data_IF_055512989766
#
_entry.id   IF_055512989766
#
_cell.length_a   1.000
_cell.length_b   1.000
_cell.length_c   1.000
_cell.angle_alpha   90.00
_cell.angle_beta   90.00
_cell.angle_gamma   90.00
#
_symmetry.space_group_name_H-M   'P 1'
#
loop_
_entity.id
_entity.type
_entity.pdbx_description
1 polymer ?
#
# COMPACT_ATOMS: atom_id res chain seq x y z
N UNK A 1 5.32 9.04 5.66
CA UNK A 1 6.20 9.16 6.58
C UNK A 1 7.30 9.74 6.39
N UNK A 2 8.38 10.91 6.80
CA UNK A 2 9.80 11.28 6.60
C UNK A 2 10.80 10.18 7.29
N UNK A 3 11.61 9.59 6.60
CA UNK A 3 12.40 8.84 7.14
C UNK A 3 12.80 8.77 8.59
N UNK A 4 13.34 10.51 9.15
CA UNK A 4 13.22 10.78 10.15
C UNK A 4 11.96 10.26 11.15
N UNK A 5 10.97 10.68 10.69
CA UNK A 5 9.73 10.59 11.20
C UNK A 5 9.57 8.91 11.58
N UNK A 6 9.83 7.61 10.73
CA UNK A 6 9.82 6.56 11.10
C UNK A 6 10.42 6.04 12.17
N UNK A 7 11.86 6.47 12.42
CA UNK A 7 12.56 6.11 13.00
C UNK A 7 12.44 6.68 14.29
N UNK A 8 11.76 8.04 14.73
CA UNK A 8 11.30 8.58 16.32
C UNK A 8 10.08 7.76 16.40
N UNK A 9 9.24 7.18 15.64
CA UNK A 9 8.03 6.27 16.15
C UNK A 9 8.61 4.78 16.34
N UNK A 10 9.56 4.77 15.69
CA UNK A 10 10.15 3.43 16.17
C UNK A 10 11.03 3.33 17.58
N UNK A 11 11.59 4.15 17.66
CA UNK A 11 12.31 4.52 18.95
C UNK A 11 11.52 4.59 20.02
N UNK A 12 10.51 5.36 20.24
CA UNK A 12 9.17 5.58 21.09
C UNK A 12 8.63 4.11 21.20
N UNK A 13 8.25 3.65 20.11
CA UNK A 13 7.87 2.16 20.27
C UNK A 13 8.40 1.02 20.80
N UNK A 14 9.63 0.82 20.68
CA UNK A 14 10.93 0.17 21.12
C UNK A 14 10.93 0.14 22.61
N UNK A 15 10.62 1.92 23.06
CA UNK A 15 10.73 2.32 24.50
C UNK A 15 9.47 1.47 25.33
N UNK A 16 8.21 1.75 24.70
CA UNK A 16 7.27 1.37 25.31
C UNK A 16 7.23 0.24 25.81
N UNK A 17 7.31 -0.41 24.93
CA UNK A 17 6.90 -1.94 24.34
C UNK A 17 7.72 -2.74 25.04
N UNK A 18 9.16 -2.48 24.99
CA UNK A 18 10.25 -2.88 26.32
C UNK A 18 10.25 -2.97 27.49
N UNK A 19 9.91 -1.36 28.02
CA UNK A 19 9.20 -1.89 29.48
C UNK A 19 7.83 -2.12 29.94
N UNK A 20 6.87 -2.29 28.80
CA UNK A 20 5.34 -2.50 29.01
C UNK A 20 5.44 -4.33 28.76
N UNK A 21 6.74 -4.83 28.46
CA UNK A 21 7.15 -6.02 28.49
C UNK A 21 7.87 -6.32 29.94
N UNK A 22 8.75 -5.69 29.78
CA UNK A 22 9.25 -5.82 31.43
C UNK A 22 8.70 -5.84 32.83
N UNK A 23 7.54 -4.75 32.59
CA UNK A 23 6.60 -4.55 33.96
C UNK A 23 6.03 -5.69 34.31
N UNK A 24 5.05 -6.20 33.07
CA UNK A 24 4.32 -7.85 33.01
C UNK A 24 4.69 -8.78 33.04
N UNK A 25 6.33 -9.27 33.22
CA UNK A 25 6.79 -10.39 32.81
C UNK A 25 7.76 -10.35 34.12
N UNK A 26 7.99 -9.15 34.64
CA UNK A 26 8.28 -9.31 36.13
C UNK A 26 7.42 -9.40 37.18
N UNK A 27 5.89 -8.70 36.79
CA UNK A 27 4.59 -9.06 37.87
C UNK A 27 4.70 -9.98 37.73
N UNK A 28 3.92 -10.94 36.74
CA UNK A 28 3.61 -12.13 36.20
C UNK A 28 4.90 -13.42 36.81
N UNK A 29 6.42 -12.89 36.24
CA UNK A 29 7.21 -14.19 37.54
C UNK A 29 6.89 -13.69 39.16
N UNK A 30 6.89 -12.94 39.42
CA UNK A 30 7.16 -12.89 41.03
C UNK A 30 5.25 -13.08 41.51
N UNK A 31 4.54 -13.11 40.82
CA UNK A 31 2.80 -13.11 41.67
C UNK A 31 2.44 -14.73 41.58
N UNK A 32 3.19 -15.53 40.18
CA UNK A 32 3.55 -16.91 40.18
C UNK A 32 4.06 -17.75 41.00
N UNK A 33 5.28 -17.00 41.82
CA UNK A 33 5.99 -17.42 42.96
C UNK A 33 5.44 -17.14 44.25
N UNK A 34 4.57 -16.02 44.60
CA UNK A 34 3.74 -15.46 45.33
C UNK A 34 2.65 -16.38 45.82
N UNK A 35 1.95 -17.24 44.58
CA UNK A 35 0.78 -17.73 44.84
C UNK A 35 0.93 -19.21 45.23
N UNK A 36 2.69 -19.94 45.00
CA UNK A 36 2.85 -21.19 45.75
C UNK A 36 2.38 -22.24 45.57
N UNK A 37 1.36 -22.26 43.89
CA UNK A 37 1.48 -22.91 43.10
C UNK A 37 1.92 -24.45 42.60
N UNK A 38 3.19 -24.26 42.92
CA UNK A 38 4.10 -25.55 42.67
C UNK A 38 4.78 -25.76 43.73
N UNK A 39 4.83 -25.33 45.15
CA UNK A 39 4.72 -25.78 46.24
C UNK A 39 4.86 -27.23 46.20
N UNK A 40 6.20 -27.66 46.96
CA UNK A 40 6.58 -29.38 46.53
C UNK A 40 6.42 -29.92 45.46
N UNK A 41 6.47 -29.11 44.37
CA UNK A 41 6.31 -30.20 43.17
C UNK A 41 8.34 -30.08 42.97
N UNK A 42 8.14 -31.64 42.54
CA UNK A 42 9.96 -31.74 41.98
C UNK A 42 10.60 -30.88 41.46
N UNK A 43 12.13 -30.16 41.17
CA UNK A 43 12.70 -29.33 40.78
C UNK A 43 12.59 -29.95 39.26
N UNK A 44 12.99 -31.24 39.03
CA UNK A 44 12.68 -31.73 37.41
C UNK A 44 11.31 -31.31 37.08
N UNK A 45 10.28 -31.33 37.14
CA UNK A 45 8.97 -30.91 36.55
C UNK A 45 8.85 -29.13 36.74
N UNK A 46 9.68 -28.62 37.27
CA UNK A 46 10.07 -26.92 37.45
C UNK A 46 10.33 -27.01 36.32
N UNK A 47 11.68 -27.33 35.94
CA UNK A 47 12.42 -27.37 34.40
C UNK A 47 11.50 -27.63 33.70
N UNK A 48 10.94 -29.06 33.80
CA UNK A 48 10.08 -29.01 32.33
C UNK A 48 8.79 -27.76 31.90
N UNK A 49 8.32 -27.29 32.96
CA UNK A 49 7.47 -26.39 32.85
C UNK A 49 8.55 -24.89 32.14
N UNK A 50 9.84 -24.98 32.95
CA UNK A 50 10.23 -23.15 31.88
C UNK A 50 10.30 -24.13 30.66
N UNK A 51 11.14 -25.03 30.62
CA UNK A 51 11.02 -25.83 29.02
C UNK A 51 9.76 -25.42 28.24
N UNK A 52 8.69 -26.00 28.64
CA UNK A 52 7.05 -25.46 28.08
C UNK A 52 7.13 -24.27 28.15
N UNK A 53 7.15 -23.25 28.83
CA UNK A 53 7.45 -22.19 28.58
C UNK A 53 7.97 -21.19 27.68
N UNK A 54 9.58 -21.79 27.13
CA UNK A 54 9.94 -21.24 26.26
C UNK A 54 9.08 -21.71 24.74
N UNK A 55 8.88 -23.10 24.53
CA UNK A 55 8.01 -23.54 23.25
C UNK A 55 6.79 -22.75 23.05
N UNK A 56 6.14 -21.88 24.04
CA UNK A 56 4.80 -21.08 24.02
C UNK A 56 5.28 -19.73 23.98
N UNK A 57 6.33 -18.94 24.45
CA UNK A 57 7.29 -18.34 23.98
C UNK A 57 7.29 -17.97 22.53
N UNK A 58 8.16 -19.20 22.15
CA UNK A 58 8.28 -19.44 20.18
C UNK A 58 7.21 -19.14 19.67
N UNK A 59 6.00 -19.33 20.33
CA UNK A 59 4.72 -19.15 19.00
C UNK A 59 4.44 -17.62 19.35
N UNK A 60 4.59 -16.95 20.39
CA UNK A 60 3.90 -16.10 20.50
C UNK A 60 4.67 -15.48 19.49
N UNK A 61 6.27 -15.10 19.64
CA UNK A 61 6.81 -14.23 19.48
C UNK A 61 7.13 -14.80 17.14
N UNK A 62 6.98 -15.84 17.28
CA UNK A 62 6.38 -16.08 15.57
C UNK A 62 5.80 -15.39 15.33
N UNK A 63 4.55 -15.01 15.93
CA UNK A 63 3.35 -14.42 15.82
C UNK A 63 3.61 -12.64 15.46
N UNK A 64 4.44 -12.68 16.33
CA UNK A 64 4.91 -11.02 16.46
C UNK A 64 5.99 -10.49 15.42
N UNK A 65 7.04 -11.39 14.97
CA UNK A 65 7.92 -11.48 14.27
C UNK A 65 7.26 -11.44 12.56
N UNK A 66 6.09 -12.22 12.44
CA UNK A 66 5.60 -12.09 11.07
C UNK A 66 4.96 -10.70 11.25
N UNK A 67 4.25 -10.03 12.00
CA UNK A 67 2.94 -8.98 12.39
C UNK A 67 4.17 -7.74 12.19
N UNK A 68 5.51 -7.78 12.24
CA UNK A 68 6.31 -6.93 12.24
C UNK A 68 7.33 -6.98 11.31
N UNK A 69 7.60 -7.92 10.40
CA UNK A 69 7.66 -8.31 8.76
C UNK A 69 6.63 -7.23 8.35
N UNK A 70 5.34 -7.63 8.40
CA UNK A 70 4.19 -6.78 7.60
C UNK A 70 4.52 -4.86 8.14
N UNK A 71 4.52 -4.80 9.27
CA UNK A 71 4.15 -3.47 9.74
C UNK A 71 5.40 -3.14 9.36
N UNK A 72 7.15 -3.08 8.91
CA UNK A 72 7.86 -3.02 8.23
C UNK A 72 8.15 -2.42 7.22
N UNK A 73 6.90 -3.55 6.03
CA UNK A 73 6.90 -3.01 4.94
C UNK A 73 6.08 -2.45 4.25
N UNK A 74 4.99 -1.95 5.39
CA UNK A 74 3.81 -1.19 5.01
C UNK A 74 3.78 -0.08 5.40
N UNK A 75 4.90 0.19 6.65
CA UNK A 75 4.85 1.92 7.59
C UNK A 75 6.53 2.09 7.32
N UNK A 76 7.23 1.48 7.43
CA UNK A 76 8.64 1.44 7.70
C UNK A 76 9.03 1.36 9.32
N UNK A 77 7.90 1.35 10.18
CA UNK A 77 8.05 1.46 11.48
C UNK A 77 8.05 -0.24 11.98
N UNK A 78 8.48 -0.05 13.63
CA UNK A 78 8.98 -1.06 13.87
C UNK A 78 8.30 -1.00 15.19
N UNK A 79 8.33 -1.98 16.42
CA UNK A 79 8.39 -2.13 17.45
C UNK A 79 10.12 -2.56 18.42
N UNK A 80 10.87 -2.89 17.38
CA UNK A 80 12.24 -2.84 17.46
C UNK A 80 12.93 -2.42 16.91
N UNK A 81 13.60 -1.36 17.40
CA UNK A 81 14.57 -0.88 16.30
C UNK A 81 15.67 -1.45 16.15
N UNK A 82 16.49 -2.23 16.58
CA UNK A 82 17.27 -3.25 15.80
C UNK A 82 16.79 -4.04 14.73
N UNK A 83 15.71 -4.64 14.91
CA UNK A 83 14.61 -4.94 13.90
C UNK A 83 14.55 -3.66 12.39
N UNK A 84 14.33 -2.93 12.50
CA UNK A 84 14.29 -1.84 11.60
C UNK A 84 15.58 -1.66 11.44
N UNK A 85 16.90 -1.35 11.93
CA UNK A 85 17.91 -0.93 11.43
C UNK A 85 18.44 -2.07 10.37
N UNK A 86 18.37 -3.40 10.60
CA UNK A 86 17.99 -4.84 10.41
C UNK A 86 17.34 -4.69 8.66
N UNK A 87 16.53 -4.15 9.24
CA UNK A 87 15.25 -4.04 7.66
C UNK A 87 15.99 -3.19 6.70
N UNK A 88 16.14 -1.85 7.06
CA UNK A 88 16.20 -1.16 6.18
C UNK A 88 17.86 -1.27 5.56
N UNK A 89 18.72 -1.45 6.47
CA UNK A 89 20.65 -1.96 5.86
C UNK A 89 20.04 -3.01 4.59
N UNK A 90 19.14 -4.18 5.04
CA UNK A 90 19.37 -5.30 4.07
C UNK A 90 18.41 -4.72 2.32
N UNK A 91 17.19 -3.97 3.24
CA UNK A 91 16.43 -3.59 2.33
C UNK A 91 17.56 -2.55 0.87
N UNK A 92 18.34 -1.59 1.33
CA UNK A 92 19.16 -0.89 0.10
C UNK A 92 19.95 -1.94 -0.29
N UNK A 93 20.76 -3.14 0.19
CA UNK A 93 21.43 -3.64 -0.65
C UNK A 93 20.76 -5.56 -1.48
N UNK A 94 19.57 -5.81 -0.99
CA UNK A 94 18.62 -7.33 -1.24
C UNK A 94 18.03 -7.11 -2.30
N UNK A 95 17.95 -6.98 -3.32
CA UNK A 95 16.76 -7.53 -4.54
C UNK A 95 15.67 -8.21 -4.50
N UNK A 96 15.81 -9.06 -2.91
CA UNK A 96 14.51 -9.58 -2.56
C UNK A 96 14.26 -9.04 -1.26
N UNK A 97 12.38 -8.84 -1.40
CA UNK A 97 12.13 -8.31 -0.31
C UNK A 97 11.96 -9.15 0.86
N UNK A 98 11.78 -11.09 0.71
CA UNK A 98 12.16 -11.43 1.63
C UNK A 98 13.08 -11.95 2.60
N UNK A 99 14.85 -11.63 2.10
CA UNK A 99 15.63 -11.27 2.55
C UNK A 99 15.53 -10.03 3.78
N UNK A 100 14.80 -8.94 3.48
CA UNK A 100 15.02 -8.03 4.54
C UNK A 100 14.18 -8.11 5.93
N UNK A 101 13.14 -8.93 5.34
CA UNK A 101 12.12 -9.27 6.71
C UNK A 101 12.60 -10.25 7.28
N UNK A 102 13.69 -11.25 6.75
CA UNK A 102 14.41 -12.42 7.35
C UNK A 102 15.33 -11.78 8.37
N UNK A 103 16.37 -10.45 7.76
CA UNK A 103 17.47 -9.97 8.80
C UNK A 103 16.57 -9.10 9.85
N UNK A 104 15.26 -8.84 9.59
CA UNK A 104 14.54 -7.89 10.63
C UNK A 104 14.19 -8.70 11.78
N UNK A 105 13.59 -10.06 11.24
CA UNK A 105 13.15 -11.18 12.24
C UNK A 105 14.43 -11.46 13.11
N UNK A 106 15.50 -11.90 12.44
CA UNK A 106 16.53 -12.46 13.00
C UNK A 106 17.33 -11.06 14.38
N UNK A 107 17.27 -9.86 13.86
CA UNK A 107 17.63 -8.91 14.70
C UNK A 107 16.56 -8.50 15.99
N UNK A 108 15.70 -8.83 15.52
CA UNK A 108 14.44 -9.09 16.91
C UNK A 108 14.39 -10.14 17.56
N UNK A 109 14.57 -11.49 17.15
CA UNK A 109 14.53 -12.58 18.22
C UNK A 109 16.01 -12.46 18.91
N UNK A 110 16.76 -11.68 18.37
CA UNK A 110 18.27 -11.59 18.53
C UNK A 110 18.40 -10.71 20.33
N UNK A 111 17.47 -9.43 19.80
CA UNK A 111 16.89 -8.36 21.46
C UNK A 111 16.47 -9.17 21.95
N UNK A 112 15.32 -9.75 21.76
CA UNK A 112 14.41 -10.64 22.81
C UNK A 112 15.38 -11.58 23.64
N UNK A 113 16.01 -12.59 22.90
CA UNK A 113 17.13 -13.13 23.67
C UNK A 113 17.79 -12.58 24.56
N UNK A 114 18.81 -11.35 24.06
CA UNK A 114 18.88 -10.58 24.90
C UNK A 114 18.78 -10.24 26.28
N UNK A 115 17.39 -9.78 25.86
CA UNK A 115 16.38 -9.05 27.55
C UNK A 115 16.48 -10.38 28.22
N UNK A 116 17.07 -11.61 28.04
CA UNK A 116 16.78 -12.43 29.35
C UNK A 116 17.78 -12.43 29.86
N UNK A 117 19.21 -11.99 29.49
CA UNK A 117 20.16 -12.54 30.28
C UNK A 117 19.96 -11.85 31.74
N UNK A 118 19.42 -10.83 31.94
CA UNK A 118 19.14 -9.54 33.13
C UNK A 118 18.29 -10.39 33.98
N UNK A 119 17.10 -11.22 33.48
CA UNK A 119 16.24 -11.84 34.36
C UNK A 119 16.56 -13.37 34.76
N UNK A 120 17.91 -13.69 34.35
CA UNK A 120 18.35 -14.77 34.60
C UNK A 120 19.47 -14.36 35.75
N UNK A 121 20.73 -13.66 35.50
CA UNK A 121 21.50 -12.95 36.58
C UNK A 121 20.64 -12.57 37.90
N UNK A 122 19.12 -11.88 37.51
CA UNK A 122 18.37 -11.54 38.96
C UNK A 122 18.03 -12.76 39.38
N UNK A 123 17.43 -13.53 39.23
CA UNK A 123 16.41 -14.36 39.43
C UNK A 123 17.71 -15.41 40.50
N UNK A 124 18.82 -16.16 39.98
CA UNK A 124 19.60 -16.65 40.54
C UNK A 124 20.81 -15.78 41.28
N UNK A 125 20.89 -14.66 40.80
CA UNK A 125 21.54 -13.30 41.35
C UNK A 125 20.90 -13.56 43.49
N UNK A 126 19.60 -13.15 43.23
CA UNK A 126 18.85 -13.32 44.28
C UNK A 126 18.82 -14.78 45.55
N UNK A 127 18.65 -15.92 44.40
CA UNK A 127 18.53 -16.93 45.50
C UNK A 127 20.09 -17.33 45.81
N UNK A 128 21.31 -17.02 45.11
CA UNK A 128 22.33 -17.05 45.59
C UNK A 128 22.36 -15.71 47.07
N UNK A 129 21.74 -14.89 47.22
CA UNK A 129 22.23 -13.87 47.32
C UNK A 129 21.44 -14.10 49.46
N UNK A 130 20.76 -14.84 49.59
CA UNK A 130 19.20 -15.05 50.63
C UNK A 130 18.61 -16.57 50.72
N UNK A 131 18.23 -17.13 51.58
CA UNK A 131 18.04 -18.02 52.15
C UNK A 131 16.30 -17.88 51.97
N UNK A 132 15.63 -16.93 51.69
CA UNK A 132 14.40 -16.49 51.49
C UNK A 132 14.08 -17.13 50.35
N UNK A 133 15.18 -16.95 49.06
CA UNK A 133 14.83 -17.23 47.87
C UNK A 133 15.10 -18.72 47.78
N UNK A 134 14.36 -19.86 46.80
CA UNK A 134 15.36 -21.12 46.87
C UNK A 134 15.22 -20.87 44.98
N UNK A 135 16.12 -21.69 44.24
CA UNK A 135 16.16 -22.38 43.54
C UNK A 135 15.22 -22.46 42.47
N UNK A 136 14.08 -22.93 42.92
CA UNK A 136 12.73 -23.51 43.07
C UNK A 136 12.23 -22.03 42.51
N UNK A 137 12.40 -21.29 43.47
CA UNK A 137 11.51 -19.79 42.94
C UNK A 137 11.55 -19.12 42.19
N UNK A 138 13.13 -19.33 41.98
CA UNK A 138 14.07 -18.57 40.28
C UNK A 138 13.50 -19.03 39.05
N UNK A 139 13.14 -20.78 39.27
CA UNK A 139 13.09 -21.24 38.04
C UNK A 139 11.51 -20.82 37.81
N UNK A 140 10.72 -20.85 38.77
CA UNK A 140 8.99 -20.53 39.08
C UNK A 140 8.91 -18.93 38.41
N UNK A 141 9.82 -18.27 39.19
CA UNK A 141 9.37 -17.02 38.53
C UNK A 141 10.25 -16.57 37.22
N UNK A 142 11.38 -17.33 36.48
CA UNK A 142 11.45 -17.32 35.16
C UNK A 142 10.14 -17.83 34.56
N UNK A 143 9.66 -18.85 34.57
CA UNK A 143 8.88 -19.64 34.16
C UNK A 143 7.43 -18.91 33.51
N UNK A 144 7.09 -18.27 35.11
CA UNK A 144 5.59 -17.41 35.14
C UNK A 144 5.69 -15.68 33.87
N UNK A 145 7.65 -15.36 34.10
CA UNK A 145 7.57 -14.31 33.73
C UNK A 145 7.89 -14.30 31.83
N UNK A 146 8.53 -15.90 31.28
CA UNK A 146 8.42 -16.06 30.40
C UNK A 146 7.37 -16.20 29.27
N UNK A 147 6.15 -17.10 30.17
CA UNK A 147 4.91 -17.20 29.74
C UNK A 147 4.15 -15.44 29.46
N UNK A 148 4.65 -14.49 30.86
CA UNK A 148 3.70 -13.14 30.23
C UNK A 148 4.46 -12.79 28.57
N UNK A 149 5.89 -12.77 28.51
CA UNK A 149 6.36 -12.61 27.75
C UNK A 149 5.49 -12.83 26.46
N UNK A 150 5.36 -14.43 26.37
CA UNK A 150 4.99 -15.18 25.18
C UNK A 150 3.74 -14.49 24.93
N UNK A 151 2.73 -13.92 25.96
CA UNK A 151 1.14 -13.38 25.85
C UNK A 151 1.31 -11.98 25.08
N UNK A 152 2.45 -11.17 25.72
CA UNK A 152 2.47 -10.05 25.74
C UNK A 152 3.23 -9.81 23.58
N UNK A 153 3.67 -10.48 23.52
CA UNK A 153 4.26 -10.88 22.22
C UNK A 153 3.48 -11.38 21.61
N UNK A 154 2.45 -12.35 21.29
CA UNK A 154 1.18 -12.62 20.77
C UNK A 154 0.23 -11.82 20.40
N UNK A 155 -0.58 -10.75 21.82
CA UNK A 155 -1.18 -10.06 21.97
C UNK A 155 -0.70 -8.75 20.79
N UNK A 156 0.75 -8.16 20.71
CA UNK A 156 1.25 -7.22 19.88
C UNK A 156 1.27 -7.70 18.85
N UNK A 157 1.18 -9.02 18.37
CA UNK A 157 1.42 -9.23 17.05
C UNK A 157 -0.23 -9.31 16.54
N UNK A 158 -1.01 -9.69 17.30
CA UNK A 158 -2.45 -9.52 16.98
C UNK A 158 -3.23 -7.76 16.89
N UNK A 159 -2.88 -7.12 17.50
CA UNK A 159 -3.01 -5.86 17.59
C UNK A 159 -2.07 -4.90 16.32
N UNK A 160 -1.13 -5.19 15.76
CA UNK A 160 -0.05 -5.01 15.00
C UNK A 160 -1.07 -5.31 13.73
N UNK A 161 -1.79 -6.65 13.53
CA UNK A 161 -2.16 -7.34 11.94
C UNK A 161 -3.12 -6.40 12.44
N UNK A 162 -4.17 -6.41 13.53
CA UNK A 162 -5.66 -5.98 13.17
C UNK A 162 -5.66 -3.96 12.90
N UNK A 163 -4.27 -3.31 13.41
CA UNK A 163 -4.15 -2.09 12.76
C UNK A 163 -4.40 -1.77 11.35
N UNK A 164 -2.98 -3.04 10.97
CA UNK A 164 -2.69 -3.28 9.77
C UNK A 164 -4.00 -3.81 7.92
N UNK A 165 -5.22 -4.16 8.74
CA UNK A 165 -6.27 -4.70 8.41
C UNK A 165 -7.06 -3.42 7.89
N UNK A 166 -7.23 -2.34 9.37
CA UNK A 166 -8.11 -1.00 9.33
C UNK A 166 -7.07 0.22 8.99
N UNK A 167 -5.86 -0.05 8.39
CA UNK A 167 -5.54 1.10 8.17
C UNK A 167 -6.15 2.03 7.16
N UNK A 168 -6.23 1.12 6.07
CA UNK A 168 -7.61 2.02 5.45
C UNK A 168 -8.84 1.96 4.79
N UNK A 169 -9.58 2.86 4.24
CA UNK A 169 -11.07 2.73 4.31
C UNK A 169 -10.72 1.97 2.80
N UNK A 170 -12.44 1.64 3.33
CA UNK A 170 -13.23 0.52 2.16
C UNK A 170 -13.47 1.32 0.71
N UNK A 171 -13.68 1.32 -0.49
CA UNK A 171 -13.76 1.71 -1.33
C UNK A 171 -15.29 1.29 -1.84
N UNK A 172 -15.75 0.01 -1.24
CA UNK A 172 -16.99 -0.16 -1.27
C UNK A 172 -18.07 0.97 -0.28
N UNK A 173 -17.50 1.03 1.10
CA UNK A 173 -18.40 1.26 2.03
C UNK A 173 -17.84 2.77 2.17
N UNK A 174 -16.58 3.06 2.25
CA UNK A 174 -16.70 4.83 2.32
C UNK A 174 -15.95 5.68 1.31
N UNK A 175 -16.08 5.42 0.11
CA UNK A 175 -15.92 6.04 -1.36
C UNK A 175 -17.40 6.97 -1.35
N UNK A 176 -16.54 8.56 -1.51
CA UNK A 176 -17.61 8.99 -1.94
C UNK A 176 -17.58 10.11 -3.35
N UNK A 177 -17.59 9.92 -4.66
CA UNK A 177 -17.07 10.36 -5.64
C UNK A 177 -16.95 11.28 -5.72
N UNK A 178 -17.94 12.40 -5.50
CA UNK A 178 -18.03 14.06 -5.51
C UNK A 178 -17.11 14.23 -4.53
N UNK A 179 -16.99 13.60 -2.99
CA UNK A 179 -15.36 14.21 -2.47
C UNK A 179 -14.34 14.29 -2.95
N UNK A 180 -14.12 12.98 -3.41
CA UNK A 180 -12.70 12.69 -4.44
C UNK A 180 -12.71 13.87 -5.63
N UNK A 181 -13.78 14.40 -6.18
CA UNK A 181 -13.81 15.31 -7.14
C UNK A 181 -13.64 16.88 -6.29
N UNK A 182 -13.96 17.05 -5.45
CA UNK A 182 -13.69 18.32 -4.79
C UNK A 182 -12.54 18.42 -4.24
N UNK A 183 -12.18 16.94 -3.76
CA UNK A 183 -10.22 17.31 -3.05
C UNK A 183 -9.63 17.81 -4.09
N UNK A 184 -9.37 16.74 -5.76
CA UNK A 184 -8.22 16.65 -6.12
C UNK A 184 -8.84 17.72 -7.99
N UNK A 185 -10.22 17.59 -7.77
CA UNK A 185 -10.57 18.60 -9.01
C UNK A 185 -11.31 19.69 -9.70
N UNK A 186 -11.18 20.38 -8.19
CA UNK A 186 -11.50 21.91 -8.19
C UNK A 186 -10.75 22.82 -8.91
N UNK A 187 -9.40 22.56 -9.28
CA UNK A 187 -8.47 22.88 -9.87
C UNK A 187 -8.16 21.72 -11.02
N UNK A 188 -6.98 22.27 -11.63
CA UNK A 188 -6.02 21.78 -12.46
C UNK A 188 -4.86 21.29 -11.64
N UNK A 189 -4.44 20.40 -10.82
CA UNK A 189 -3.05 20.34 -9.83
C UNK A 189 -1.60 19.58 -11.08
N UNK A 190 -0.33 19.98 -10.04
CA UNK A 190 0.44 20.18 -10.96
C UNK A 190 0.87 18.43 -11.59
N UNK A 191 0.21 17.52 -10.97
CA UNK A 191 0.44 15.93 -11.67
C UNK A 191 -0.43 15.71 -12.84
N UNK A 192 -1.70 16.60 -12.69
CA UNK A 192 -2.45 16.50 -13.74
C UNK A 192 -2.12 17.22 -15.11
N UNK A 193 -1.39 18.10 -14.71
CA UNK A 193 -1.08 19.15 -15.74
C UNK A 193 0.23 17.82 -16.39
N UNK A 194 0.90 17.22 -15.83
CA UNK A 194 1.93 16.29 -16.26
C UNK A 194 1.12 14.99 -16.86
N UNK A 195 0.49 14.77 -15.99
CA UNK A 195 -0.21 13.19 -16.97
C UNK A 195 -1.31 13.84 -17.99
N UNK A 196 -1.64 14.88 -18.37
CA UNK A 196 -2.50 15.67 -19.35
C UNK A 196 -1.76 15.52 -20.69
N UNK A 197 -0.77 16.54 -20.25
CA UNK A 197 0.36 16.37 -21.17
C UNK A 197 1.18 15.19 -21.95
N UNK A 198 1.53 14.43 -21.23
CA UNK A 198 1.93 13.44 -21.20
C UNK A 198 1.28 12.38 -22.30
N UNK A 199 -0.30 12.37 -21.57
CA UNK A 199 -1.36 11.65 -22.59
C UNK A 199 -1.27 11.83 -23.92
N UNK A 200 -1.60 13.31 -23.92
CA UNK A 200 -2.10 13.68 -24.78
C UNK A 200 -0.92 13.58 -26.41
N UNK A 201 0.40 13.70 -25.50
CA UNK A 201 1.47 13.14 -26.43
C UNK A 201 1.70 11.72 -26.84
N UNK A 202 1.83 11.28 -25.68
CA UNK A 202 1.46 9.17 -25.96
C UNK A 202 0.30 9.01 -27.25
N UNK A 203 -1.01 9.71 -26.77
CA UNK A 203 -1.83 9.27 -27.70
C UNK A 203 -2.02 9.37 -29.47
N UNK A 204 -0.68 10.43 -29.87
CA UNK A 204 -0.08 10.88 -31.49
C UNK A 204 0.27 9.82 -31.95
N UNK A 205 0.74 8.34 -31.14
CA UNK A 205 0.99 7.25 -31.45
C UNK A 205 0.24 6.40 -31.56
N UNK A 206 -1.21 6.35 -31.08
CA UNK A 206 -2.40 5.18 -30.70
C UNK A 206 -2.92 4.73 -32.43
N UNK A 207 -3.13 3.91 -32.30
CA UNK A 207 -4.08 3.41 -33.36
C UNK A 207 -5.33 4.16 -33.41
N UNK A 208 -5.42 5.15 -34.87
CA UNK A 208 -6.81 5.88 -34.69
C UNK A 208 -8.00 5.05 -35.68
N UNK A 209 -9.04 5.38 -34.93
CA UNK A 209 -10.38 5.79 -35.69
C UNK A 209 -11.01 3.45 -34.87
N UNK A 210 -10.52 3.37 -33.77
CA UNK A 210 -10.72 2.00 -33.02
C UNK A 210 -11.14 2.52 -31.82
N UNK A 211 -11.71 1.20 -30.86
CA UNK A 211 -12.08 1.51 -29.58
C UNK A 211 -11.25 2.36 -28.82
N UNK A 212 -11.19 2.57 -27.69
CA UNK A 212 -10.22 3.24 -26.75
C UNK A 212 -10.78 2.90 -25.44
N UNK A 213 -10.20 1.83 -24.76
CA UNK A 213 -10.76 1.43 -23.36
C UNK A 213 -10.14 2.06 -22.10
N UNK A 214 -10.92 3.48 -21.29
CA UNK A 214 -10.33 3.57 -20.15
C UNK A 214 -10.59 2.39 -19.05
N UNK A 215 -9.68 1.95 -18.10
CA UNK A 215 -9.39 1.00 -17.05
C UNK A 215 -9.48 1.88 -16.21
N UNK A 216 -10.92 1.68 -14.91
CA UNK A 216 -10.52 2.07 -13.61
C UNK A 216 -10.46 3.53 -13.61
N UNK A 217 -11.40 4.37 -14.55
CA UNK A 217 -12.11 5.82 -14.94
C UNK A 217 -11.93 6.72 -13.79
N UNK A 218 -12.85 5.90 -12.60
CA UNK A 218 -12.90 6.33 -11.43
C UNK A 218 -14.16 7.81 -12.12
N UNK A 219 -14.53 8.50 -10.85
CA UNK A 219 -15.89 9.07 -11.42
C UNK A 219 -15.43 11.09 -12.25
N UNK A 220 -14.57 10.57 -13.04
CA UNK A 220 -13.68 11.49 -13.75
C UNK A 220 -13.54 11.44 -15.81
N UNK A 221 -12.70 12.80 -15.96
CA UNK A 221 -13.40 12.76 -17.51
C UNK A 221 -12.00 13.41 -18.06
N UNK A 222 -11.16 14.19 -17.12
CA UNK A 222 -9.91 14.91 -17.82
C UNK A 222 -8.56 14.50 -18.53
N UNK A 223 -8.59 12.86 -18.28
CA UNK A 223 -8.23 11.62 -19.22
C UNK A 223 -8.66 11.36 -20.25
N UNK A 224 -10.03 11.67 -20.68
CA UNK A 224 -10.81 11.08 -21.34
C UNK A 224 -10.96 11.96 -23.05
N UNK A 225 -10.85 13.25 -22.22
CA UNK A 225 -11.04 14.93 -23.69
C UNK A 225 -9.88 14.37 -25.04
N UNK A 226 -8.57 13.68 -24.50
CA UNK A 226 -7.86 13.99 -25.59
C UNK A 226 -7.70 12.49 -26.23
N UNK A 227 -9.04 11.57 -26.02
CA UNK A 227 -8.99 10.22 -26.82
C UNK A 227 -10.16 11.10 -27.60
N UNK A 228 -11.10 11.77 -27.88
CA UNK A 228 -12.54 11.86 -28.76
C UNK A 228 -12.06 12.42 -30.18
N UNK A 229 -10.83 12.94 -30.48
CA UNK A 229 -10.52 12.79 -32.08
C UNK A 229 -9.63 11.50 -32.40
N UNK A 230 -9.27 10.84 -31.93
CA UNK A 230 -8.67 9.67 -32.20
C UNK A 230 -9.59 8.54 -32.14
N UNK A 231 -10.38 7.79 -31.28
CA UNK A 231 -11.14 7.05 -31.03
C UNK A 231 -12.26 6.58 -32.25
N UNK A 232 -12.98 5.90 -32.46
CA UNK A 232 -13.93 5.77 -33.16
C UNK A 232 -15.18 5.24 -31.63
N UNK A 233 -14.62 4.74 -31.23
CA UNK A 233 -16.05 4.72 -29.47
C UNK A 233 -14.84 4.90 -28.44
N UNK A 234 -15.08 5.18 -27.31
CA UNK A 234 -15.01 5.64 -26.03
C UNK A 234 -15.87 4.51 -25.03
N UNK A 235 -14.80 4.04 -23.94
CA UNK A 235 -15.19 2.59 -23.37
C UNK A 235 -14.69 3.08 -21.94
N UNK A 236 -15.84 3.56 -20.99
CA UNK A 236 -15.02 3.84 -19.72
C UNK A 236 -15.68 2.32 -18.76
N UNK A 237 -14.58 1.93 -18.11
CA UNK A 237 -14.76 1.19 -17.24
C UNK A 237 -14.27 1.13 -15.68
N UNK A 238 -15.35 1.13 -14.97
CA UNK A 238 -14.72 1.11 -13.35
C UNK A 238 -15.18 0.04 -12.37
N UNK A 239 -14.77 0.08 -11.36
CA UNK A 239 -14.74 -1.53 -10.13
C UNK A 239 -16.39 -0.55 -9.73
N UNK A 240 -16.38 0.78 -9.11
CA UNK A 240 -17.30 1.33 -8.29
C UNK A 240 -18.55 1.74 -9.22
N UNK A 241 -20.01 1.00 -8.88
CA UNK A 241 -21.29 1.90 -9.91
C UNK A 241 -21.22 3.18 -9.90
N UNK A 242 -20.80 3.75 -8.68
CA UNK A 242 -21.14 4.91 -7.86
C UNK A 242 -20.45 5.81 -8.49
N UNK A 243 -19.07 5.25 -9.38
CA UNK A 243 -18.46 6.29 -10.01
C UNK A 243 -18.65 6.52 -11.48
N UNK A 244 -19.19 5.69 -11.79
CA UNK A 244 -19.86 5.36 -13.48
C UNK A 244 -20.83 6.32 -13.67
N UNK A 245 -22.15 6.44 -12.32
CA UNK A 245 -22.92 6.83 -11.91
C UNK A 245 -22.57 9.09 -12.29
N UNK A 246 -21.79 9.15 -11.36
CA UNK A 246 -21.09 10.58 -11.66
C UNK A 246 -20.80 10.68 -13.23
N UNK A 247 -19.71 9.93 -13.71
CA UNK A 247 -19.94 10.34 -15.43
C UNK A 247 -21.24 10.27 -16.23
N UNK A 248 -22.11 9.27 -15.88
CA UNK A 248 -23.22 9.22 -16.59
C UNK A 248 -23.88 10.73 -16.36
N UNK A 249 -24.03 11.32 -15.07
CA UNK A 249 -24.58 12.85 -14.75
C UNK A 249 -23.62 13.76 -15.35
N UNK A 250 -22.86 13.69 -15.94
CA UNK A 250 -21.90 14.48 -16.79
C UNK A 250 -22.16 13.96 -18.16
N UNK A 251 -22.36 12.70 -18.84
CA UNK A 251 -22.75 13.05 -20.02
C UNK A 251 -24.58 13.01 -20.15
N UNK A 252 -25.53 13.39 -19.43
CA UNK A 252 -26.27 13.64 -19.46
C UNK A 252 -26.40 15.06 -18.95
N UNK A 253 -25.71 15.75 -18.78
CA UNK A 253 -25.92 17.56 -18.70
C UNK A 253 -26.47 17.63 -17.61
N UNK A 254 -25.85 16.32 -16.28
CA UNK A 254 -27.48 17.03 -15.03
C UNK A 254 -26.73 18.40 -14.38
N UNK A 255 -27.91 18.77 -13.45
CA UNK A 255 -27.72 19.97 -12.89
C UNK A 255 -26.39 19.28 -11.33
N UNK A 256 -25.72 20.26 -11.15
CA UNK A 256 -24.70 20.17 -10.74
C UNK A 256 -23.55 19.02 -10.64
N UNK A 257 -23.75 18.74 -12.40
CA UNK A 257 -22.55 17.72 -12.90
C UNK A 257 -21.44 18.28 -12.98
N UNK A 258 -20.21 17.64 -12.38
CA UNK A 258 -18.54 18.55 -12.31
C UNK A 258 -18.79 19.15 -13.69
N UNK A 259 -17.77 20.57 -13.48
CA UNK A 259 -17.74 21.21 -14.77
C UNK A 259 -15.87 20.82 -14.80
N UNK A 260 -16.04 20.10 -15.99
CA UNK A 260 -14.35 19.78 -16.77
C UNK A 260 -13.85 20.94 -17.48
N UNK A 261 -14.76 21.96 -18.03
CA UNK A 261 -14.11 22.69 -19.09
C UNK A 261 -13.02 23.22 -18.59
N UNK A 262 -12.31 23.79 -17.55
CA UNK A 262 -10.85 23.81 -17.24
C UNK A 262 -9.70 22.77 -17.67
N UNK A 263 -9.99 21.19 -17.59
CA UNK A 263 -9.44 20.60 -18.02
C UNK A 263 -9.45 20.29 -19.52
N UNK A 264 -10.48 20.48 -20.56
CA UNK A 264 -10.17 20.31 -22.18
C UNK A 264 -9.93 21.49 -22.13
N UNK A 265 -10.13 22.88 -22.00
CA UNK A 265 -9.57 24.01 -22.31
C UNK A 265 -7.76 23.62 -22.21
N UNK A 266 -7.25 22.73 -20.99
CA UNK A 266 -5.66 22.56 -20.99
C UNK A 266 -5.42 21.26 -21.95
N UNK A 267 -6.18 20.27 -21.79
CA UNK A 267 -5.83 19.61 -23.08
C UNK A 267 -5.82 20.24 -24.57
N UNK A 268 -6.91 20.95 -24.96
CA UNK A 268 -6.41 21.55 -26.22
C UNK A 268 -5.21 22.41 -26.06
N UNK A 269 -4.88 23.07 -24.98
CA UNK A 269 -3.59 23.89 -24.95
C UNK A 269 -2.54 22.26 -25.38
N UNK A 270 -2.29 21.35 -24.61
CA UNK A 270 -1.51 20.27 -25.02
C UNK A 270 -1.33 19.65 -26.15
N UNK A 271 -2.60 20.06 -26.85
CA UNK A 271 -3.11 19.55 -28.53
C UNK A 271 -2.85 21.00 -29.35
N UNK A 272 -1.78 21.67 -28.83
CA UNK A 272 -1.35 23.38 -29.82
C UNK A 272 -2.36 24.15 -29.77
N UNK A 273 -3.31 24.10 -29.53
CA UNK A 273 -4.90 25.18 -29.66
C UNK A 273 -3.63 26.61 -28.39
N UNK A 274 -3.54 27.21 -28.51
CA UNK A 274 -2.78 28.40 -28.04
C UNK A 274 -3.56 28.79 -26.86
N UNK A 275 -4.71 29.62 -27.49
CA UNK A 275 -6.34 30.15 -27.13
C UNK A 275 -7.23 29.49 -27.64
N UNK A 276 -7.89 28.50 -26.68
CA UNK A 276 -8.95 27.52 -26.52
C UNK A 276 -10.37 28.68 -26.22
N UNK A 277 -11.06 28.80 -27.62
CA UNK A 277 -12.39 29.36 -27.08
C UNK A 277 -13.36 28.54 -26.56
N UNK A 278 -14.66 29.09 -26.00
CA UNK A 278 -15.90 28.80 -25.32
C UNK A 278 -16.14 27.81 -25.68
N UNK A 279 -16.32 28.05 -27.70
CA UNK A 279 -17.14 27.08 -28.44
C UNK A 279 -15.81 25.42 -29.23
N UNK A 280 -14.83 26.03 -29.15
CA UNK A 280 -14.07 24.75 -28.88
C UNK A 280 -14.34 23.84 -27.84
N UNK A 281 -14.34 24.36 -26.67
CA UNK A 281 -14.28 23.65 -25.48
C UNK A 281 -15.35 22.71 -25.41
N UNK A 282 -16.41 23.79 -25.52
CA UNK A 282 -18.14 22.85 -25.64
C UNK A 282 -18.01 21.86 -26.64
N UNK A 283 -17.38 22.34 -28.23
CA UNK A 283 -17.09 20.97 -28.78
C UNK A 283 -16.31 19.68 -28.74
N UNK A 284 -15.54 19.62 -28.00
CA UNK A 284 -14.93 19.11 -27.35
C UNK A 284 -15.58 17.85 -26.44
N UNK A 285 -15.67 18.61 -25.15
CA UNK A 285 -17.03 18.07 -24.45
C UNK A 285 -18.49 17.16 -25.18
N UNK A 286 -18.78 18.18 -25.92
CA UNK A 286 -19.98 17.56 -27.00
C UNK A 286 -19.28 16.42 -27.63
N UNK A 287 -18.10 16.03 -28.43
CA UNK A 287 -17.71 15.02 -29.38
C UNK A 287 -17.16 14.10 -28.09
N UNK A 288 -16.70 14.21 -26.84
CA UNK A 288 -16.46 13.29 -26.16
C UNK A 288 -17.64 12.62 -25.47
N UNK A 289 -18.73 12.78 -25.33
CA UNK A 289 -20.06 12.30 -24.82
C UNK A 289 -20.99 12.00 -26.46
N UNK A 290 -20.61 11.86 -27.06
CA UNK A 290 -20.91 11.27 -28.56
C UNK A 290 -19.92 10.24 -28.57
N UNK A 291 -18.80 10.18 -28.46
CA UNK A 291 -17.67 9.14 -28.88
C UNK A 291 -18.17 8.16 -27.95
N UNK A 292 -18.16 8.50 -26.35
CA UNK A 292 -18.52 7.17 -25.19
C UNK A 292 -20.10 6.40 -25.50
N UNK A 293 -19.68 5.38 -25.98
CA UNK A 293 -20.71 4.01 -26.24
C UNK A 293 -21.01 3.06 -24.81
N UNK A 294 -19.87 3.18 -24.41
CA UNK A 294 -20.14 2.22 -22.78
C UNK A 294 -19.62 2.14 -21.45
N UNK A 295 -20.79 2.37 -21.07
CA UNK A 295 -20.17 2.49 -19.51
C UNK A 295 -19.96 1.03 -18.98
N UNK A 296 -18.88 0.57 -18.16
CA UNK A 296 -18.44 -1.15 -17.66
C UNK A 296 -18.38 -0.67 -16.42
N UNK A 297 -19.27 -1.58 -15.43
CA UNK A 297 -18.16 -2.04 -13.98
C UNK A 297 -17.51 -3.26 -14.52
N UNK A 298 -16.18 -3.10 -13.98
CA UNK A 298 -14.75 -3.62 -14.52
C UNK A 298 -14.42 -4.05 -13.07
N UNK A 299 -13.66 -5.49 -12.67
CA UNK A 299 -12.71 -5.45 -11.45
C UNK A 299 -11.95 -6.13 -11.95
N UNK A 300 -10.14 -5.34 -11.80
CA UNK A 300 -8.98 -6.28 -12.05
C UNK A 300 -8.62 -7.10 -11.32
N UNK A 301 -9.15 -7.88 -10.94
CA UNK A 301 -8.95 -8.76 -9.64
C UNK A 301 -9.54 -10.08 -10.89
N UNK A 302 -10.22 -9.96 -11.50
CA UNK A 302 -10.76 -10.88 -12.71
C UNK A 302 -9.27 -11.38 -13.94
N UNK A 303 -9.06 -12.46 -14.00
CA UNK A 303 -8.38 -12.48 -15.02
C UNK A 303 -8.35 -12.09 -16.67
N UNK A 304 -9.44 -12.16 -16.61
CA UNK A 304 -9.98 -11.59 -17.81
C UNK A 304 -11.11 -10.40 -17.48
N UNK A 305 -10.94 -9.29 -17.22
CA UNK A 305 -11.77 -8.14 -16.88
C UNK A 305 -13.03 -7.92 -18.09
N UNK A 306 -12.77 -8.43 -18.97
CA UNK A 306 -13.77 -7.63 -20.41
C UNK A 306 -13.39 -8.92 -21.59
N UNK A 307 -13.89 -9.65 -21.90
CA UNK A 307 -13.71 -10.45 -23.08
C UNK A 307 -13.51 -9.88 -24.64
N UNK A 308 -13.18 -8.80 -24.61
CA UNK A 308 -12.48 -7.90 -25.77
C UNK A 308 -10.78 -7.38 -25.47
N UNK A 309 -10.60 -7.06 -26.55
CA UNK A 309 -9.42 -6.65 -26.61
C UNK A 309 -9.20 -5.26 -26.98
N UNK A 310 -8.27 -4.57 -26.94
CA UNK A 310 -8.53 -2.69 -27.30
C UNK A 310 -6.86 -2.38 -27.88
N UNK A 311 -6.74 -1.59 -29.29
CA UNK A 311 -5.76 -1.52 -30.07
C UNK A 311 -4.85 -0.23 -28.92
N UNK A 312 -5.74 0.39 -27.88
CA UNK A 312 -5.42 1.22 -27.02
C UNK A 312 -6.48 1.02 -25.44
N UNK A 313 -5.50 0.40 -24.21
CA UNK A 313 -6.03 0.93 -22.74
C UNK A 313 -5.45 1.83 -22.22
N UNK A 314 -6.14 2.61 -21.21
CA UNK A 314 -5.52 4.00 -20.57
C UNK A 314 -6.12 3.42 -19.47
N UNK A 315 -5.12 3.76 -18.52
CA UNK A 315 -5.56 3.21 -17.16
C UNK A 315 -4.74 4.06 -15.76
N UNK A 316 -4.87 5.44 -15.62
CA UNK A 316 -3.79 6.34 -15.08
C UNK A 316 -4.45 6.36 -13.82
N UNK A 317 -3.89 6.63 -12.56
CA UNK A 317 -4.08 6.31 -11.19
C UNK A 317 -4.98 5.14 -10.50
N UNK A 318 -5.39 4.11 -11.62
CA UNK A 318 -6.18 2.57 -11.26
C UNK A 318 -5.59 1.67 -10.27
N UNK A 319 -4.68 1.14 -11.01
CA UNK A 319 -3.55 -0.34 -10.15
C UNK A 319 -3.29 0.05 -9.26
N UNK A 320 -2.42 1.13 -8.94
CA UNK A 320 -1.66 1.73 -7.70
C UNK A 320 -2.29 2.01 -6.94
N UNK A 321 -3.81 2.64 -7.14
CA UNK A 321 -4.65 3.47 -5.93
C UNK A 321 -5.19 2.17 -5.21
N UNK A 322 -5.26 1.64 -5.84
CA UNK A 322 -6.57 -0.11 -5.40
C UNK A 322 -5.89 -0.73 -4.44
N UNK A 323 -4.37 -0.78 -4.24
CA UNK A 323 -4.44 -1.92 -3.52
C UNK A 323 -3.03 -0.85 -2.65
N UNK A 324 -2.70 -1.48 -1.36
CA UNK A 324 -1.44 -1.00 -0.92
C UNK A 324 -0.07 -2.74 -1.15
N UNK A 325 -0.63 -3.48 -2.04
CA UNK A 325 0.53 -4.36 -1.86
C UNK A 325 0.95 -4.37 -3.60
N UNK A 326 2.25 -4.49 -4.01
CA UNK A 326 2.93 -4.98 -4.49
C UNK A 326 2.79 -6.11 -5.36
N UNK A 327 2.61 -7.11 -4.33
CA UNK A 327 1.94 -8.11 -5.74
C UNK A 327 0.49 -8.48 -5.96
N UNK A 328 -0.26 -8.04 -5.23
CA UNK A 328 -1.60 -7.45 -5.60
C UNK A 328 -1.66 -6.54 -6.99
N UNK A 329 -0.82 -5.41 -6.93
CA UNK A 329 -0.50 -4.96 -7.80
C UNK A 329 0.08 -5.54 -9.27
N UNK A 330 0.77 -6.15 -9.10
CA UNK A 330 1.45 -7.07 -10.18
C UNK A 330 0.35 -7.60 -11.14
N UNK A 331 -0.59 -8.21 -10.29
CA UNK A 331 -2.03 -9.23 -10.45
C UNK A 331 -2.71 -8.30 -11.24
N UNK A 332 -3.11 -7.00 -10.74
CA UNK A 332 -4.08 -6.14 -11.35
C UNK A 332 -3.37 -5.40 -13.08
N UNK A 333 -1.99 -5.36 -12.75
CA UNK A 333 -1.31 -4.87 -14.16
C UNK A 333 -1.38 -5.69 -15.42
N UNK A 334 -0.81 -6.78 -14.77
CA UNK A 334 -1.35 -8.11 -15.25
C UNK A 334 -2.63 -8.48 -16.28
N UNK A 335 -3.39 -8.18 -15.37
CA UNK A 335 -5.05 -8.15 -16.50
C UNK A 335 -5.28 -7.22 -16.80
N UNK A 336 -5.24 -5.53 -16.49
CA UNK A 336 -5.09 -4.51 -17.49
C UNK A 336 -4.79 -4.95 -18.49
N UNK A 337 -3.33 -5.02 -18.68
CA UNK A 337 -2.53 -5.15 -19.84
C UNK A 337 -2.91 -6.16 -20.34
N UNK A 338 -3.10 -7.38 -20.18
CA UNK A 338 -3.79 -8.58 -21.09
C UNK A 338 -4.79 -8.19 -21.89
N UNK A 339 -5.75 -6.86 -21.69
CA UNK A 339 -6.98 -6.49 -22.43
C UNK A 339 -6.15 -5.61 -23.46
N UNK A 340 -4.89 -5.07 -24.01
CA UNK A 340 -4.62 -4.40 -24.53
C UNK A 340 -3.74 -5.40 -25.96
N UNK A 341 -4.44 -5.77 -27.41
CA UNK A 341 -4.17 -6.13 -28.67
C UNK A 341 -2.99 -6.34 -28.77
N UNK A 342 -2.16 -7.33 -29.88
CA UNK A 342 -0.79 -6.92 -30.20
C UNK A 342 -0.47 -6.09 -30.72
N UNK A 343 0.52 -5.61 -30.59
CA UNK A 343 1.21 -3.82 -31.28
C UNK A 343 0.33 -2.86 -30.66
N UNK A 344 -0.73 -2.96 -29.83
CA UNK A 344 -1.65 -1.93 -29.27
C UNK A 344 -0.89 -0.93 -28.29
N UNK A 345 -1.51 -0.61 -27.84
CA UNK A 345 -1.13 0.61 -26.83
C UNK A 345 -0.99 0.64 -25.73
N UNK A 346 -0.63 0.91 -24.09
CA UNK A 346 -0.52 1.03 -23.15
C UNK A 346 -0.18 2.38 -22.67
N UNK A 347 -1.10 3.18 -21.53
CA UNK A 347 -0.97 4.14 -21.12
C UNK A 347 -1.57 4.46 -19.80
N UNK A 348 -0.63 4.63 -18.90
CA UNK A 348 -0.85 4.99 -17.34
C UNK A 348 -0.10 5.63 -16.77
N UNK A 349 -0.79 6.27 -15.89
CA UNK A 349 -0.13 7.11 -14.44
C UNK A 349 0.13 6.84 -13.37
N UNK A 350 0.55 6.78 -11.81
CA UNK A 350 0.72 5.91 -11.12
C UNK A 350 1.44 7.08 -9.65
N UNK A 351 0.87 6.88 -8.40
CA UNK A 351 1.44 8.22 -7.64
C UNK A 351 3.11 7.45 -7.12
N UNK A 352 3.68 8.14 -7.55
CA UNK A 352 5.39 7.47 -7.19
C UNK A 352 5.89 7.35 -6.07
N UNK A 353 6.51 6.63 -5.41
CA UNK A 353 6.41 5.55 -3.67
C UNK A 353 5.36 6.34 -2.67
N UNK A 354 3.92 6.19 -3.31
CA UNK A 354 3.07 6.69 -2.53
C UNK A 354 3.08 5.27 -1.78
N UNK A 355 2.03 5.67 0.11
CA UNK A 355 1.65 4.66 0.64
C UNK A 355 0.03 4.87 0.74
N UNK A 356 -0.60 5.70 -0.19
CA UNK A 356 -1.87 6.05 0.32
C UNK A 356 -2.40 7.22 0.23
N UNK A 357 -3.36 7.90 -0.25
CA UNK A 357 -3.83 8.91 -0.43
C UNK A 357 -5.18 9.42 0.31
N UNK A 358 -5.85 10.52 0.27
CA UNK A 358 -7.08 11.08 1.16
C UNK A 358 -7.91 11.32 0.61
N UNK A 359 -9.15 11.21 0.84
CA UNK A 359 -10.45 11.39 0.11
C UNK A 359 -11.65 11.75 1.71
N UNK A 360 -11.56 12.88 1.53
CA UNK A 360 -12.76 13.39 2.12
C UNK A 360 -13.06 12.78 3.96
N UNK A 361 -11.46 12.83 3.80
CA UNK A 361 -10.80 12.67 5.70
C UNK A 361 -10.55 11.36 5.63
N UNK A 362 -10.65 10.33 4.56
CA UNK A 362 -10.28 8.82 4.72
C UNK A 362 -9.04 8.96 3.90
N UNK A 363 -8.41 8.16 4.43
CA UNK A 363 -7.06 7.27 4.41
C UNK A 363 -7.36 6.09 2.75
N UNK A 364 -7.40 6.29 1.31
CA UNK A 364 -6.98 4.54 0.57
C UNK A 364 -5.44 4.75 0.05
N UNK A 365 -5.55 3.00 0.34
CA UNK A 365 -4.62 2.36 -0.37
C UNK A 365 -3.63 3.17 -1.62
N UNK A 366 -2.19 2.76 -1.63
CA UNK A 366 -1.55 3.15 -2.80
C UNK A 366 -0.29 2.54 -2.71
N UNK A 367 0.35 1.76 -3.86
CA UNK A 367 0.89 0.14 -3.93
C UNK A 367 2.40 0.55 -3.81
N UNK A 368 2.77 2.08 -3.60
CA UNK A 368 4.44 2.46 -2.53
C UNK A 368 5.07 1.93 -4.26
N UNK A 369 4.74 2.03 -5.85
CA UNK A 369 5.65 1.55 -6.94
C UNK A 369 6.46 2.63 -7.34
N UNK A 370 7.04 2.03 -7.97
CA UNK A 370 8.40 2.98 -8.48
C UNK A 370 8.62 2.41 -10.01
N UNK A 371 9.48 3.32 -10.83
CA UNK A 371 9.66 2.68 -11.98
C UNK A 371 10.12 1.54 -12.13
N UNK A 372 10.90 0.75 -11.22
CA UNK A 372 11.62 -0.44 -11.30
C UNK A 372 10.65 -1.42 -11.18
N UNK A 373 9.74 -1.34 -10.84
CA UNK A 373 7.93 -2.08 -10.65
C UNK A 373 7.61 -1.93 -11.92
N UNK A 374 7.61 -1.01 -12.29
CA UNK A 374 6.99 -0.69 -13.98
C UNK A 374 7.66 -1.26 -15.06
N UNK A 375 9.06 -1.24 -15.26
CA UNK A 375 9.98 -2.17 -16.10
C UNK A 375 9.86 -3.27 -15.87
N UNK A 376 9.85 -3.96 -14.67
CA UNK A 376 9.73 -5.54 -14.50
C UNK A 376 7.99 -6.16 -14.44
N UNK A 377 7.14 -5.23 -14.44
CA UNK A 377 5.78 -5.95 -14.55
C UNK A 377 5.91 -5.96 -16.63
N UNK A 378 6.45 -5.11 -16.97
CA UNK A 378 5.96 -4.96 -18.74
C UNK A 378 6.88 -5.33 -19.44
N UNK A 379 8.19 -5.94 -19.06
CA UNK A 379 9.77 -5.69 -20.13
C UNK A 379 8.95 -7.43 -20.69
N UNK A 380 8.46 -7.94 -20.20
CA UNK A 380 8.32 -9.54 -21.29
C UNK A 380 7.69 -9.31 -22.16
N UNK A 381 6.70 -8.34 -22.29
CA UNK A 381 5.58 -7.99 -23.57
C UNK A 381 5.51 -7.21 -24.21
N UNK A 382 6.10 -5.98 -23.28
CA UNK A 382 5.91 -4.44 -24.10
C UNK A 382 7.17 -4.09 -23.96
N UNK A 383 7.17 -3.00 -24.74
CA UNK A 383 8.19 -1.72 -25.27
C UNK A 383 7.59 -0.73 -24.36
N UNK A 384 8.57 -0.37 -23.15
CA UNK A 384 7.83 0.87 -22.17
C UNK A 384 8.92 1.80 -22.59
N UNK A 385 8.58 3.12 -21.90
CA UNK A 385 9.01 4.38 -21.77
C UNK A 385 8.39 4.68 -20.53
N UNK A 386 9.40 5.17 -19.54
CA UNK A 386 8.66 5.58 -18.19
C UNK A 386 9.50 7.02 -17.58
N UNK A 387 8.86 7.34 -17.01
CA UNK A 387 9.09 8.58 -16.64
C UNK A 387 8.96 9.13 -15.42
N UNK A 388 9.82 9.78 -14.32
CA UNK A 388 9.34 10.14 -13.45
C UNK A 388 9.08 11.61 -13.14
N UNK A 389 7.47 12.50 -13.19
CA UNK A 389 7.74 13.55 -13.18
C UNK A 389 7.11 14.08 -11.64
N UNK A 390 8.51 15.43 -11.27
CA UNK A 390 8.11 15.70 -10.03
C UNK A 390 7.14 16.89 -10.01
N UNK A 391 6.17 16.70 -8.99
CA UNK A 391 4.83 17.65 -8.87
C UNK A 391 4.95 18.73 -7.81
N UNK A 392 5.73 18.46 -6.47
CA UNK A 392 5.68 19.03 -5.56
C UNK A 392 5.00 19.10 -4.61
N UNK A 393 3.92 18.29 -4.79
CA UNK A 393 2.55 18.11 -3.60
C UNK A 393 2.14 16.94 -2.69
N UNK A 394 3.74 17.03 -1.95
CA UNK A 394 4.56 15.91 -0.50
C UNK A 394 3.13 16.80 0.46
N UNK A 395 3.04 17.96 0.60
CA UNK A 395 2.74 18.67 1.94
C UNK A 395 1.11 18.29 1.86
N UNK A 396 0.47 18.47 0.35
CA UNK A 396 -0.99 18.53 0.47
C UNK A 396 -1.75 17.20 0.09
N UNK A 397 -0.71 16.35 -0.62
CA UNK A 397 -1.72 14.68 -1.21
C UNK A 397 -0.73 13.45 -0.60
N UNK A 398 0.08 14.12 -0.13
CA UNK A 398 1.16 13.16 0.05
C UNK A 398 2.39 12.43 -0.76
N UNK A 399 2.42 12.76 -1.51
CA UNK A 399 3.18 12.17 -2.73
C UNK A 399 3.53 13.28 -3.71
N UNK A 400 4.61 13.33 -3.84
CA UNK A 400 5.76 14.79 -4.51
C UNK A 400 6.14 14.42 -5.97
N UNK A 401 6.30 13.59 -6.72
CA UNK A 401 5.95 12.84 -7.55
C UNK A 401 4.77 11.87 -8.74
N UNK A 402 4.98 11.63 -9.92
CA UNK A 402 3.73 10.55 -10.40
C UNK A 402 4.80 10.03 -11.22
N UNK A 403 4.68 8.58 -11.51
CA UNK A 403 5.51 7.58 -12.78
C UNK A 403 4.38 7.73 -14.17
N UNK A 404 4.79 8.00 -14.90
CA UNK A 404 4.08 8.41 -16.46
C UNK A 404 4.60 7.54 -17.18
N UNK A 405 3.63 6.39 -17.87
CA UNK A 405 4.24 5.37 -18.73
C UNK A 405 3.34 5.04 -19.72
N UNK A 406 4.40 4.79 -20.78
CA UNK A 406 3.84 4.36 -22.45
C UNK A 406 4.33 2.97 -22.57
N UNK A 407 3.56 2.12 -23.24
CA UNK A 407 3.92 0.81 -23.51
C UNK A 407 3.01 0.22 -24.33
N UNK A 408 4.52 -0.37 -26.08
CA UNK A 408 3.33 -1.12 -27.14
C UNK A 408 3.80 -2.65 -26.48
N UNK A 409 2.98 -2.98 -26.76
CA UNK A 409 2.65 -4.35 -26.69
C UNK A 409 3.16 -5.12 -28.19
N UNK A 410 4.19 -6.14 -27.89
CA UNK A 410 4.90 -6.95 -28.96
C UNK A 410 3.90 -7.36 -29.91
N UNK A 411 4.40 -6.99 -31.22
CA UNK A 411 3.41 -8.07 -32.48
C UNK A 411 3.57 -9.65 -32.29
N UNK A 412 2.36 -10.13 -32.69
CA UNK A 412 2.53 -11.45 -32.83
C UNK A 412 3.32 -11.35 -34.21
N UNK A 413 4.24 -12.19 -33.68
CA UNK A 413 5.32 -12.92 -34.75
C UNK A 413 5.07 -14.40 -35.33
#
# INVERSE_FOLDING_TARGET
MSLLGTWTVSLAATAASAYALDAVAAAAGASLVAVGLLDGVAQEWVMVFLVASYAIWAVGLRTNLRANGALLAATGTSTNVLSKAAFDVTRRRARRGSTARLAAAVAYAGTEVAKETPYYLAAFGAAAATDAITSTDALVFLAGANLAAAGYEYGLGRLTGAFLRHRYASFETDWVPQRYLADYYAAIEPDEIATIAFLVSSLRSAPRDEPVLFFGVGPTMHHVFAAAEIASEIHLGDYLPANLAEIQRWISRAPGAHDWRPFVYYTLQCEGVARPTDDEVAHREDLARRKITQLLQVDAMHARPIDRLYSTVISPYCADSATDNLVTWRRLMRNITGLVGPGGLFITAALHRCSGYTVGGRRFPSANVDESDFEAALRRDFDASIEVCATGQDATHGYGSVVLCQARRHAVT
#
